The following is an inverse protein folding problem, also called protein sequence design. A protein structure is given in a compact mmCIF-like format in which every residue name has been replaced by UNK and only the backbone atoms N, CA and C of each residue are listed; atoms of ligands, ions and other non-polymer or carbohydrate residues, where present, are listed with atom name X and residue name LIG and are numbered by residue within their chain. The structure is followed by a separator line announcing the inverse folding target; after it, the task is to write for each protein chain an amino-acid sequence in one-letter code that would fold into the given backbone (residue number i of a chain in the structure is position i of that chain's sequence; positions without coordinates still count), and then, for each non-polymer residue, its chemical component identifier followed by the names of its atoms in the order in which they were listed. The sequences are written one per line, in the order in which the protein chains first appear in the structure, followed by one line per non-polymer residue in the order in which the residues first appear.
data_IF_383230545625
#
_entry.id   IF_383230545625
#
_cell.length_a   1.000
_cell.length_b   1.000
_cell.length_c   1.000
_cell.angle_alpha   90.00
_cell.angle_beta   90.00
_cell.angle_gamma   90.00
#
_symmetry.space_group_name_H-M   'P 1'
#
loop_
_entity.id
_entity.type
_entity.pdbx_description
1 polymer ?
#
# COMPACT_ATOMS: atom_id res chain seq x y z
N UNK A 1 21.89 11.31 3.06
CA UNK A 1 22.60 9.99 2.58
C UNK A 1 23.55 9.79 3.96
N UNK A 2 23.92 10.88 4.95
CA UNK A 2 24.86 10.61 6.37
C UNK A 2 24.54 9.49 6.99
N UNK A 3 22.84 9.32 7.28
CA UNK A 3 22.17 8.69 8.17
C UNK A 3 22.00 7.10 7.89
N UNK A 4 21.58 6.68 6.74
CA UNK A 4 21.77 5.34 6.22
C UNK A 4 22.93 4.49 6.36
N UNK A 5 23.90 5.11 6.29
CA UNK A 5 25.46 4.79 6.99
C UNK A 5 25.70 3.72 7.87
N UNK A 6 25.23 5.11 8.83
CA UNK A 6 25.22 4.69 10.36
C UNK A 6 24.33 3.37 10.41
N UNK A 7 22.94 3.93 10.21
CA UNK A 7 22.10 2.55 10.73
C UNK A 7 22.20 0.69 9.59
N UNK A 8 22.87 1.27 9.07
CA UNK A 8 23.55 0.02 8.35
C UNK A 8 24.61 -0.74 8.63
N UNK A 9 25.28 0.27 9.12
CA UNK A 9 26.70 -0.14 10.12
C UNK A 9 26.06 -0.87 11.52
N UNK A 10 25.50 -0.37 12.20
CA UNK A 10 24.71 -0.64 13.08
C UNK A 10 24.34 -2.01 12.93
N UNK A 11 23.24 -2.33 11.80
CA UNK A 11 22.53 -3.68 11.80
C UNK A 11 23.86 -4.93 11.81
N UNK A 12 24.73 -4.19 10.67
CA UNK A 12 25.32 -5.51 10.27
C UNK A 12 26.79 -5.72 11.16
N UNK A 13 26.71 -4.79 12.07
CA UNK A 13 27.42 -5.58 13.42
C UNK A 13 26.47 -6.48 14.12
N UNK A 14 25.29 -5.85 14.51
CA UNK A 14 24.44 -6.65 15.36
C UNK A 14 24.26 -8.21 14.93
N UNK A 15 24.15 -8.29 13.01
CA UNK A 15 24.30 -9.50 12.47
C UNK A 15 25.64 -10.29 13.01
N UNK A 16 26.59 -9.53 12.75
CA UNK A 16 27.96 -10.32 12.77
C UNK A 16 28.41 -10.97 13.99
N UNK A 17 27.89 -10.36 15.43
CA UNK A 17 27.69 -10.64 16.78
C UNK A 17 27.74 -12.18 16.61
N UNK A 18 26.55 -12.57 16.09
CA UNK A 18 26.04 -13.90 16.52
C UNK A 18 25.61 -14.46 15.33
N UNK A 19 25.78 -14.42 14.14
CA UNK A 19 25.63 -14.42 12.65
C UNK A 19 24.47 -15.08 12.53
N UNK A 20 23.86 -14.34 13.18
CA UNK A 20 21.83 -14.29 12.66
C UNK A 20 21.21 -12.66 12.53
N UNK A 21 20.32 -12.92 12.15
CA UNK A 21 19.39 -11.99 11.22
C UNK A 21 18.82 -11.44 12.47
N UNK A 22 19.17 -10.63 13.10
CA UNK A 22 18.29 -9.73 14.44
C UNK A 22 18.76 -8.15 13.80
N UNK A 23 17.56 -7.45 14.39
CA UNK A 23 17.40 -6.17 14.61
C UNK A 23 17.25 -5.39 15.46
N UNK A 24 17.31 -6.17 16.93
CA UNK A 24 16.91 -6.17 18.19
C UNK A 24 18.67 -6.14 18.85
N UNK A 25 18.97 -4.70 19.73
CA UNK A 25 19.69 -4.01 20.43
C UNK A 25 20.40 -4.86 21.67
N UNK A 26 21.56 -5.60 21.68
CA UNK A 26 21.68 -6.58 22.59
C UNK A 26 21.78 -5.73 24.17
N UNK A 27 21.21 -7.04 25.09
CA UNK A 27 21.09 -6.56 26.16
C UNK A 27 22.25 -6.71 27.08
N UNK A 28 23.26 -7.66 26.65
CA UNK A 28 24.82 -8.04 27.33
C UNK A 28 25.53 -6.61 27.26
N UNK A 29 26.50 -6.10 28.40
CA UNK A 29 27.66 -5.13 28.54
C UNK A 29 28.31 -5.17 27.41
N UNK A 30 29.13 -6.43 27.39
CA UNK A 30 29.95 -7.08 26.40
C UNK A 30 29.61 -6.38 25.33
N UNK A 31 28.72 -6.67 24.58
CA UNK A 31 28.08 -6.80 22.97
C UNK A 31 27.94 -5.26 23.06
N UNK A 32 27.26 -4.59 23.98
CA UNK A 32 27.29 -2.85 24.09
C UNK A 32 28.49 -1.94 24.04
N UNK A 33 29.21 -2.99 24.44
CA UNK A 33 31.00 -1.95 24.22
C UNK A 33 31.38 -2.57 22.80
N UNK A 34 31.39 -3.66 22.37
CA UNK A 34 31.39 -3.68 20.83
C UNK A 34 31.14 -3.13 19.97
N UNK A 35 29.42 -2.91 20.20
CA UNK A 35 29.16 -1.96 19.31
C UNK A 35 29.45 -0.38 19.38
N UNK A 36 29.69 -0.15 20.44
CA UNK A 36 30.15 1.46 20.79
C UNK A 36 31.00 1.67 19.72
N UNK A 37 32.38 0.36 20.23
CA UNK A 37 33.65 0.74 19.33
C UNK A 37 33.54 0.42 18.02
N UNK A 38 32.91 -0.25 17.67
CA UNK A 38 32.98 -0.42 15.84
C UNK A 38 32.14 0.57 15.33
N UNK A 39 31.40 1.48 16.14
CA UNK A 39 30.17 2.23 15.47
C UNK A 39 31.11 4.01 15.76
N UNK A 40 32.03 3.89 16.40
CA UNK A 40 32.88 4.93 16.85
C UNK A 40 33.75 5.63 15.53
N UNK A 41 34.29 4.75 14.54
CA UNK A 41 35.26 5.28 13.81
C UNK A 41 34.65 3.95 12.92
N UNK A 42 34.38 4.10 11.46
CA UNK A 42 34.27 2.98 10.66
C UNK A 42 34.24 3.70 8.95
N UNK A 43 35.18 3.14 7.75
CA UNK A 43 35.24 2.99 6.94
C UNK A 43 34.13 3.13 6.09
N UNK A 44 33.29 3.65 5.05
CA UNK A 44 32.19 3.77 4.01
C UNK A 44 32.76 4.54 2.87
N UNK A 45 31.81 3.82 1.61
CA UNK A 45 31.98 4.17 0.44
C UNK A 45 31.23 5.55 0.16
N UNK A 46 31.55 6.29 -0.30
CA UNK A 46 31.01 8.01 -1.13
C UNK A 46 30.00 7.37 -2.51
N UNK A 47 29.14 8.56 -2.63
CA UNK A 47 28.72 8.05 -3.97
C UNK A 47 29.40 8.10 -5.58
N UNK A 48 30.93 8.25 -4.89
CA UNK A 48 31.88 8.45 -6.08
C UNK A 48 32.84 7.13 -5.96
N UNK A 49 31.76 5.85 -5.44
CA UNK A 49 32.93 4.59 -4.95
C UNK A 49 34.33 5.19 -4.44
N UNK A 50 34.53 5.83 -3.49
CA UNK A 50 35.75 6.54 -2.60
C UNK A 50 35.45 6.15 -1.56
N UNK A 51 36.79 5.62 -0.31
CA UNK A 51 36.75 5.13 0.60
C UNK A 51 36.59 6.40 1.55
N UNK A 52 35.68 6.59 2.07
CA UNK A 52 35.77 8.05 3.62
C UNK A 52 35.61 6.76 4.81
N UNK A 53 36.78 8.29 5.42
CA UNK A 53 36.36 7.60 7.09
C UNK A 53 35.45 8.55 7.94
N UNK A 54 34.48 7.88 8.47
CA UNK A 54 33.54 8.65 9.56
C UNK A 54 33.94 8.41 10.64
N UNK A 55 34.27 9.37 11.45
CA UNK A 55 33.72 9.34 12.96
C UNK A 55 32.70 9.81 13.70
N UNK A 56 32.24 9.43 14.65
CA UNK A 56 31.37 9.82 15.36
C UNK A 56 31.46 9.86 16.82
N UNK A 57 31.17 11.12 17.50
CA UNK A 57 31.90 11.41 19.27
C UNK A 57 31.00 10.42 19.72
N UNK A 58 31.00 9.17 19.90
CA UNK A 58 30.86 8.05 20.62
C UNK A 58 31.57 7.65 21.73
N UNK A 59 31.48 7.87 23.40
CA UNK A 59 32.53 7.41 23.96
C UNK A 59 31.70 6.45 25.28
N UNK A 60 30.22 6.56 25.13
CA UNK A 60 29.51 5.73 25.46
C UNK A 60 28.33 4.99 24.86
N UNK A 61 27.74 3.97 26.16
CA UNK A 61 26.59 3.48 25.31
C UNK A 61 25.51 4.70 25.17
N UNK A 62 25.43 5.46 26.19
CA UNK A 62 24.22 6.38 26.23
C UNK A 62 24.42 7.69 25.20
N UNK A 63 25.95 7.80 24.63
CA UNK A 63 25.95 8.72 23.57
C UNK A 63 25.93 7.58 21.97
N UNK A 64 25.57 6.51 22.15
CA UNK A 64 25.08 5.77 21.16
C UNK A 64 23.84 5.57 20.67
N UNK A 65 23.37 5.47 21.77
CA UNK A 65 22.12 5.01 21.75
C UNK A 65 20.97 6.55 21.55
N UNK A 66 21.53 8.09 22.20
CA UNK A 66 21.38 9.23 21.77
C UNK A 66 21.37 9.57 19.96
N UNK A 67 22.94 9.10 20.10
CA UNK A 67 23.26 9.14 18.27
C UNK A 67 22.30 7.88 17.03
N UNK A 68 21.97 6.67 17.85
CA UNK A 68 20.77 6.06 16.79
C UNK A 68 19.91 6.77 17.19
N UNK A 69 18.89 6.72 18.39
CA UNK A 69 17.43 7.75 18.19
C UNK A 69 17.24 9.22 17.11
N UNK A 70 18.92 9.77 17.28
CA UNK A 70 18.66 10.89 16.44
C UNK A 70 18.37 10.94 14.68
N UNK A 71 19.06 9.75 14.42
CA UNK A 71 19.44 9.24 12.89
C UNK A 71 17.70 8.27 12.64
N UNK A 72 17.32 7.92 13.50
CA UNK A 72 15.89 7.18 13.47
C UNK A 72 14.99 8.20 13.41
N UNK A 73 14.97 9.53 14.20
CA UNK A 73 14.61 10.18 14.39
C UNK A 73 14.40 10.86 12.75
N UNK A 74 15.08 11.58 12.22
CA UNK A 74 15.61 12.46 10.63
C UNK A 74 15.18 11.11 9.97
N UNK A 75 15.06 9.86 9.79
CA UNK A 75 14.59 9.05 9.11
C UNK A 75 12.68 8.98 9.05
N UNK A 76 12.36 8.87 10.59
CA UNK A 76 10.98 9.27 10.29
C UNK A 76 10.34 10.68 9.48
N UNK A 77 11.33 11.68 9.98
CA UNK A 77 11.02 12.89 9.80
C UNK A 77 10.53 12.82 8.53
N UNK A 78 11.55 12.66 7.66
CA UNK A 78 12.05 12.63 5.92
C UNK A 78 10.91 11.55 5.54
N UNK A 79 10.66 10.42 6.32
CA UNK A 79 9.23 9.76 5.53
C UNK A 79 7.86 9.95 5.75
N UNK A 80 7.78 10.88 6.95
CA UNK A 80 6.35 11.76 7.18
C UNK A 80 6.80 12.39 6.26
N UNK A 81 7.62 13.14 6.22
CA UNK A 81 7.72 14.13 4.90
C UNK A 81 7.35 14.28 3.26
N UNK A 82 8.05 12.93 3.33
CA UNK A 82 7.66 12.23 2.01
C UNK A 82 6.52 11.60 1.58
N UNK A 83 5.67 10.80 2.72
CA UNK A 83 4.76 10.35 2.84
C UNK A 83 3.98 11.21 3.19
N UNK A 84 3.28 12.20 3.51
CA UNK A 84 2.58 13.06 4.12
C UNK A 84 1.74 12.84 4.97
N UNK A 85 1.43 13.39 6.46
CA UNK A 85 1.08 13.44 7.33
C UNK A 85 0.46 12.53 7.31
N UNK A 86 0.67 10.98 8.19
CA UNK A 86 -0.01 10.15 8.58
C UNK A 86 -0.62 10.59 10.23
N UNK A 87 -1.60 11.94 10.36
CA UNK A 87 -2.40 12.11 11.62
C UNK A 87 -3.43 12.32 10.84
N UNK A 88 -4.10 11.45 10.51
CA UNK A 88 -5.33 11.02 10.56
C UNK A 88 -5.14 9.33 10.44
N UNK A 89 -5.18 8.40 11.23
CA UNK A 89 -5.85 7.32 11.66
C UNK A 89 -7.38 8.47 11.94
N UNK A 90 -8.30 7.05 11.03
CA UNK A 90 -9.71 7.84 11.23
C UNK A 90 -9.78 6.70 12.44
N UNK A 91 -10.05 7.82 13.53
CA UNK A 91 -10.53 7.96 14.64
C UNK A 91 -11.35 6.80 14.21
N UNK A 92 -11.33 5.32 15.59
CA UNK A 92 -12.41 4.74 15.46
C UNK A 92 -13.81 5.09 15.16
N UNK A 93 -14.64 5.38 13.99
CA UNK A 93 -15.51 6.18 13.62
C UNK A 93 -15.93 4.64 13.87
N UNK A 94 -17.46 5.01 15.03
CA UNK A 94 -18.16 4.05 15.24
C UNK A 94 -19.19 3.70 13.81
N UNK A 95 -18.25 3.41 12.41
CA UNK A 95 -18.95 3.17 11.46
C UNK A 95 -20.09 2.17 11.79
N UNK A 96 -21.49 2.44 11.55
CA UNK A 96 -22.72 1.63 12.04
C UNK A 96 -22.34 0.66 11.07
N UNK A 97 -21.52 0.10 10.40
CA UNK A 97 -21.17 -0.70 9.47
C UNK A 97 -20.53 -2.34 9.79
N UNK A 98 -19.73 -2.01 11.46
CA UNK A 98 -18.43 -2.53 11.42
C UNK A 98 -18.75 -4.11 11.10
N UNK A 99 -19.92 -4.26 11.93
CA UNK A 99 -20.49 -5.89 11.72
C UNK A 99 -21.48 -6.54 10.61
N UNK A 100 -20.99 -5.57 9.25
CA UNK A 100 -21.44 -6.03 8.55
C UNK A 100 -22.02 -7.53 7.39
N UNK A 101 -20.48 -8.00 8.12
CA UNK A 101 -20.09 -9.56 7.38
C UNK A 101 -21.14 -10.30 8.26
N UNK A 102 -21.45 -10.23 9.51
CA UNK A 102 -22.18 -11.05 10.50
C UNK A 102 -23.53 -10.37 10.74
N UNK A 103 -23.85 -9.07 10.73
CA UNK A 103 -24.89 -8.38 10.46
C UNK A 103 -26.75 -9.69 9.60
N UNK A 104 -27.25 -9.29 10.35
CA UNK A 104 -28.79 -10.02 9.94
C UNK A 104 -29.05 -8.84 9.18
N UNK A 105 -30.12 -9.20 8.06
CA UNK A 105 -30.39 -8.33 6.78
C UNK A 105 -31.08 -7.31 7.56
N UNK A 106 -32.00 -7.47 8.63
CA UNK A 106 -32.95 -6.39 9.43
C UNK A 106 -31.97 -5.01 10.25
N UNK A 107 -30.51 -5.81 10.61
CA UNK A 107 -29.85 -4.80 11.24
C UNK A 107 -29.19 -3.90 10.25
N UNK A 108 -29.10 -4.32 8.83
CA UNK A 108 -28.17 -4.21 7.60
C UNK A 108 -29.63 -2.82 6.89
N UNK A 109 -30.75 -3.28 7.24
CA UNK A 109 -32.16 -2.00 6.56
C UNK A 109 -31.52 -0.73 7.70
N UNK A 110 -31.74 -1.71 8.85
CA UNK A 110 -31.59 -0.14 10.18
C UNK A 110 -30.41 1.40 9.58
N UNK A 111 -29.37 -0.05 9.68
CA UNK A 111 -28.05 1.31 9.31
C UNK A 111 -28.20 1.98 8.22
N UNK A 112 -28.91 1.40 6.91
CA UNK A 112 -28.86 1.70 5.84
C UNK A 112 -29.77 3.42 5.83
N UNK A 113 -31.37 3.31 7.08
CA UNK A 113 -32.06 4.08 6.77
C UNK A 113 -31.23 5.23 7.61
N UNK A 114 -30.48 4.57 8.49
CA UNK A 114 -29.67 5.54 10.08
C UNK A 114 -28.64 6.52 8.58
N UNK A 115 -27.82 5.79 7.81
CA UNK A 115 -27.03 6.40 7.02
C UNK A 115 -27.55 7.16 5.89
N UNK A 116 -29.11 7.57 5.81
CA UNK A 116 -29.47 8.66 4.98
C UNK A 116 -30.34 7.68 3.08
N UNK A 117 -30.04 6.63 3.26
CA UNK A 117 -31.00 5.93 1.99
C UNK A 117 -31.92 6.27 2.26
N UNK A 118 -32.96 6.67 1.13
CA UNK A 118 -33.88 6.95 1.13
C UNK A 118 -34.74 5.66 1.29
N UNK A 119 -35.89 5.60 1.65
CA UNK A 119 -36.48 4.42 1.82
C UNK A 119 -36.98 3.56 0.21
N UNK A 120 -37.38 4.79 -0.38
CA UNK A 120 -37.75 3.56 -1.92
C UNK A 120 -36.87 3.61 -2.62
N UNK A 121 -35.33 3.55 -2.05
CA UNK A 121 -34.28 2.68 -2.69
C UNK A 121 -33.49 1.68 -1.87
N UNK A 122 -33.80 1.19 -0.61
CA UNK A 122 -33.52 0.97 0.49
C UNK A 122 -33.56 -0.96 -0.44
N UNK A 123 -34.56 -1.55 -0.82
CA UNK A 123 -34.85 -2.33 -1.42
C UNK A 123 -33.71 -2.99 -2.23
N UNK A 124 -33.73 -1.70 -3.59
CA UNK A 124 -32.55 -2.22 -3.81
C UNK A 124 -30.74 -2.01 -3.90
N UNK A 125 -30.77 -1.25 -2.61
CA UNK A 125 -29.20 -1.57 -2.07
C UNK A 125 -29.29 -3.17 -1.44
N UNK A 126 -30.22 -3.16 -0.24
CA UNK A 126 -30.13 -3.95 0.40
C UNK A 126 -30.24 -5.76 -0.46
N UNK A 127 -30.96 -5.65 -1.54
CA UNK A 127 -30.46 -6.71 -2.57
C UNK A 127 -28.87 -6.58 -2.98
N UNK A 128 -28.25 -5.89 -3.65
CA UNK A 128 -26.83 -5.71 -4.13
C UNK A 128 -26.32 -6.15 -2.68
N UNK A 129 -26.06 -5.19 -1.52
CA UNK A 129 -25.74 -6.11 -0.65
C UNK A 129 -25.63 -7.97 0.15
N UNK A 130 -27.09 -7.85 -0.19
CA UNK A 130 -27.22 -9.71 0.28
C UNK A 130 -26.83 -10.17 -0.64
N UNK A 131 -26.60 -9.96 -2.69
CA UNK A 131 -25.94 -10.80 -3.19
C UNK A 131 -24.19 -10.68 -3.25
N UNK A 132 -24.03 -9.65 -2.46
CA UNK A 132 -22.36 -9.50 -2.06
C UNK A 132 -21.95 -10.13 -1.26
N UNK A 133 -22.81 -10.15 0.07
CA UNK A 133 -22.46 -11.26 1.30
C UNK A 133 -22.55 -12.23 0.90
N UNK A 134 -23.21 -12.89 -0.05
CA UNK A 134 -23.52 -14.28 -1.05
C UNK A 134 -22.09 -14.73 -1.74
N UNK A 135 -21.91 -13.59 -2.49
CA UNK A 135 -21.01 -13.87 -3.40
C UNK A 135 -19.50 -14.12 -2.93
N UNK A 136 -19.27 -13.81 -1.25
CA UNK A 136 -17.97 -13.78 -0.56
C UNK A 136 -18.27 -14.97 0.17
N UNK A 137 -19.51 -15.14 0.35
CA UNK A 137 -19.29 -16.56 1.47
C UNK A 137 -19.26 -17.99 0.36
N UNK A 138 -19.47 -17.92 -0.98
CA UNK A 138 -19.51 -18.76 -1.83
C UNK A 138 -17.96 -18.80 -2.95
N UNK A 139 -17.14 -18.08 -2.21
CA UNK A 139 -15.69 -18.11 -2.75
C UNK A 139 -14.70 -18.16 -1.36
N UNK A 140 -13.99 -19.07 -1.78
CA UNK A 140 -12.28 -19.32 -1.14
C UNK A 140 -11.73 -18.19 -0.57
N UNK A 141 -12.46 -17.47 0.70
CA UNK A 141 -11.31 -16.57 1.39
C UNK A 141 -10.58 -17.27 2.67
N UNK A 142 -9.33 -16.55 2.93
CA UNK A 142 -8.90 -17.22 3.77
C UNK A 142 -8.95 -16.16 5.18
N UNK A 143 -9.02 -16.96 6.29
CA UNK A 143 -9.62 -15.99 7.80
C UNK A 143 -8.77 -14.80 7.77
N UNK A 144 -7.80 -14.12 7.35
CA UNK A 144 -6.78 -13.72 7.13
C UNK A 144 -7.47 -12.51 6.01
N UNK A 145 -8.07 -12.79 5.26
CA UNK A 145 -9.35 -12.22 3.88
C UNK A 145 -10.11 -11.62 4.67
N UNK A 146 -10.86 -12.47 5.31
CA UNK A 146 -12.17 -12.34 5.93
C UNK A 146 -11.79 -10.75 7.02
N UNK A 147 -10.92 -11.24 8.08
CA UNK A 147 -10.19 -10.17 8.99
C UNK A 147 -10.57 -8.86 8.44
N UNK A 148 -9.05 -8.86 7.36
CA UNK A 148 -9.49 -7.81 6.84
C UNK A 148 -10.57 -7.06 5.79
N UNK A 149 -11.31 -7.55 4.82
CA UNK A 149 -12.60 -7.47 4.67
C UNK A 149 -13.24 -6.97 5.99
N UNK A 150 -13.73 -7.06 7.15
CA UNK A 150 -14.42 -6.76 7.90
C UNK A 150 -14.02 -5.43 8.69
N UNK A 151 -12.87 -5.12 8.51
CA UNK A 151 -12.52 -3.75 8.94
C UNK A 151 -12.40 -2.91 7.49
N UNK A 152 -12.20 -3.40 6.14
CA UNK A 152 -12.13 -2.45 5.35
C UNK A 152 -13.52 -2.02 4.53
N UNK A 153 -14.47 -2.90 4.72
CA UNK A 153 -15.93 -2.61 4.25
C UNK A 153 -17.03 -1.64 4.86
N UNK A 154 -16.80 -1.60 6.51
CA UNK A 154 -17.43 -0.23 6.92
C UNK A 154 -16.58 1.33 6.62
N UNK A 155 -15.46 1.06 5.96
CA UNK A 155 -14.99 2.35 5.78
C UNK A 155 -15.26 2.92 3.99
N UNK A 156 -15.43 1.57 3.44
CA UNK A 156 -15.90 1.71 2.11
C UNK A 156 -17.14 2.02 2.14
N UNK A 157 -18.46 1.35 3.19
CA UNK A 157 -19.76 2.13 2.87
C UNK A 157 -19.79 3.52 3.50
N UNK A 158 -19.03 3.76 4.11
CA UNK A 158 -19.08 5.34 4.92
C UNK A 158 -19.36 6.09 3.49
N UNK A 159 -17.58 5.92 2.82
CA UNK A 159 -17.38 6.83 1.53
C UNK A 159 -18.57 6.95 0.61
N UNK A 160 -19.04 5.76 0.36
CA UNK A 160 -20.19 5.48 -0.60
C UNK A 160 -21.72 6.22 -0.65
N UNK A 161 -22.03 5.79 0.42
CA UNK A 161 -23.09 6.97 1.31
C UNK A 161 -23.24 8.58 1.27
N UNK A 162 -22.06 8.38 1.61
CA UNK A 162 -21.98 10.22 1.91
C UNK A 162 -21.96 10.59 0.07
N UNK A 163 -21.65 9.75 -0.39
CA UNK A 163 -22.23 10.46 -1.97
C UNK A 163 -23.47 10.27 -2.72
N UNK A 164 -23.61 11.11 -3.21
CA UNK A 164 -25.34 11.32 -3.86
C UNK A 164 -25.21 10.39 -4.81
N UNK A 165 -24.47 9.73 -5.81
CA UNK A 165 -25.04 8.83 -6.47
C UNK A 165 -24.35 7.28 -6.15
N UNK A 166 -24.86 7.24 -4.86
CA UNK A 166 -24.58 6.05 -4.02
C UNK A 166 -24.70 4.96 -4.88
N UNK A 167 -25.99 5.15 -5.52
CA UNK A 167 -26.74 3.73 -6.18
C UNK A 167 -26.38 3.34 -7.48
N UNK A 168 -25.44 4.26 -8.11
CA UNK A 168 -24.37 4.00 -9.60
C UNK A 168 -23.22 3.02 -8.95
N UNK A 169 -22.22 4.05 -7.93
CA UNK A 169 -21.06 3.93 -6.85
C UNK A 169 -21.24 2.00 -6.72
N UNK A 170 -21.93 2.11 -6.02
CA UNK A 170 -21.96 1.04 -5.05
C UNK A 170 -21.42 -0.23 -5.50
N UNK A 171 -22.50 -1.05 -7.23
CA UNK A 171 -22.36 -1.88 -7.27
C UNK A 171 -21.12 -1.92 -7.97
N UNK A 172 -20.68 -1.03 -8.81
CA UNK A 172 -19.11 -0.93 -9.01
C UNK A 172 -17.80 -1.05 -8.43
N UNK A 173 -17.91 -0.86 -6.88
CA UNK A 173 -17.13 -0.57 -5.87
C UNK A 173 -16.94 -2.21 -5.41
N UNK A 174 -18.52 -2.60 -5.17
CA UNK A 174 -18.77 -3.93 -4.47
C UNK A 174 -18.14 -5.05 -5.82
N UNK A 175 -18.29 -4.97 -7.21
CA UNK A 175 -17.80 -5.71 -8.32
C UNK A 175 -16.49 -5.61 -8.42
N UNK A 176 -15.60 -4.51 -7.54
CA UNK A 176 -14.26 -4.39 -7.84
C UNK A 176 -13.66 -5.26 -6.59
N UNK A 177 -14.23 -4.94 -5.17
CA UNK A 177 -13.86 -5.89 -3.77
C UNK A 177 -14.47 -6.92 -4.49
N UNK A 178 -14.91 -7.90 -4.97
CA UNK A 178 -15.91 -8.99 -4.79
C UNK A 178 -14.23 -10.07 -6.01
N UNK A 179 -13.77 -9.48 -7.14
CA UNK A 179 -12.98 -9.27 -8.01
C UNK A 179 -11.47 -9.90 -7.51
N UNK A 180 -11.03 -9.08 -6.33
CA UNK A 180 -10.15 -8.96 -5.54
C UNK A 180 -10.07 -10.02 -4.29
N UNK A 181 -11.48 -10.01 -3.52
CA UNK A 181 -11.75 -11.02 -2.96
C UNK A 181 -10.91 -11.98 -1.97
N UNK A 182 -10.43 -12.94 -3.23
CA UNK A 182 -9.04 -13.88 -2.82
C UNK A 182 -7.63 -13.63 -2.94
N UNK A 183 -7.90 -12.27 -3.35
CA UNK A 183 -6.36 -11.98 -3.40
C UNK A 183 -6.07 -11.23 -1.81
N UNK A 184 -5.71 -11.53 -0.48
CA UNK A 184 -5.38 -10.59 0.50
C UNK A 184 -4.54 -9.65 0.35
N UNK A 185 -3.27 -8.92 -0.40
CA UNK A 185 -2.59 -8.53 -0.75
C UNK A 185 -3.54 -7.20 -1.50
N UNK A 186 -4.30 -7.37 -1.99
CA UNK A 186 -5.14 -6.37 -2.36
C UNK A 186 -6.06 -5.47 -1.87
N UNK A 187 -6.56 -6.38 -0.68
CA UNK A 187 -7.18 -5.74 0.52
C UNK A 187 -6.74 -5.18 1.61
N UNK A 188 -5.47 -6.03 1.48
CA UNK A 188 -4.38 -5.05 2.76
C UNK A 188 -3.82 -3.72 1.98
N UNK A 189 -3.51 -3.73 0.66
CA UNK A 189 -3.22 -2.27 0.39
C UNK A 189 -4.42 -1.36 0.57
N UNK A 190 -5.59 -1.92 0.22
CA UNK A 190 -6.64 -0.50 0.31
C UNK A 190 -6.97 -0.20 1.80
N UNK A 191 -7.21 -0.71 2.65
CA UNK A 191 -6.92 -1.22 4.22
C UNK A 191 -5.94 -0.39 4.48
N UNK A 192 -4.63 -0.76 4.24
CA UNK A 192 -3.35 -0.04 4.77
C UNK A 192 -3.32 1.50 4.45
N UNK A 193 -3.72 1.88 3.24
CA UNK A 193 -3.91 3.22 2.03
C UNK A 193 -5.22 3.68 2.18
N UNK A 194 -6.09 4.48 3.09
CA UNK A 194 -7.16 5.07 3.35
C UNK A 194 -7.53 6.49 2.08
N UNK A 195 -6.29 7.06 2.04
CA UNK A 195 -6.42 7.70 0.51
C UNK A 195 -6.36 7.14 -0.50
N UNK A 196 -5.63 6.70 -0.63
CA UNK A 196 -6.08 5.12 -1.98
C UNK A 196 -7.35 4.96 -2.28
N UNK A 197 -8.02 4.63 -0.76
CA UNK A 197 -9.32 3.66 -1.17
C UNK A 197 -10.39 4.88 -1.39
N UNK A 198 -10.28 6.27 -0.67
CA UNK A 198 -10.92 7.53 -1.43
C UNK A 198 -10.63 7.84 -2.82
N UNK A 199 -9.12 7.64 -3.02
CA UNK A 199 -8.99 8.31 -4.46
C UNK A 199 -10.08 6.86 -5.60
N UNK A 200 -9.94 5.64 -5.12
CA UNK A 200 -10.20 4.48 -6.11
C UNK A 200 -12.13 4.68 -6.39
N UNK A 201 -12.75 5.39 -5.28
CA UNK A 201 -14.14 5.74 -4.91
C UNK A 201 -14.37 6.80 -5.28
N UNK A 202 -13.52 8.05 -5.41
CA UNK A 202 -13.90 8.95 -6.30
C UNK A 202 -13.67 8.68 -8.02
N UNK A 203 -12.62 8.00 -8.40
CA UNK A 203 -12.67 7.89 -9.87
C UNK A 203 -13.78 6.99 -10.26
N UNK A 204 -14.00 5.83 -9.89
CA UNK A 204 -15.05 4.82 -9.68
C UNK A 204 -16.60 6.03 -9.70
N UNK A 205 -17.11 6.89 -8.91
CA UNK A 205 -17.94 7.46 -8.78
C UNK A 205 -18.22 8.53 -10.35
N UNK A 206 -17.12 8.52 -11.20
CA UNK A 206 -16.83 9.32 -11.64
C UNK A 206 -16.77 8.85 -13.23
N UNK A 207 -16.38 7.56 -13.37
CA UNK A 207 -16.10 7.22 -14.40
C UNK A 207 -16.58 5.72 -14.41
N UNK A 208 -17.96 4.98 -15.37
CA UNK A 208 -17.75 3.57 -16.00
C UNK A 208 -16.36 2.95 -15.86
N UNK A 209 -15.98 3.05 -17.01
CA UNK A 209 -14.80 2.59 -17.76
C UNK A 209 -13.84 2.24 -16.69
N UNK A 210 -13.19 3.55 -15.23
CA UNK A 210 -12.10 3.41 -14.93
C UNK A 210 -12.76 1.83 -13.73
N UNK A 211 -13.80 1.96 -13.23
CA UNK A 211 -14.63 0.69 -12.17
C UNK A 211 -14.54 -0.50 -12.92
N UNK A 212 -14.62 -0.23 -14.68
CA UNK A 212 -14.35 -1.70 -15.27
C UNK A 212 -13.06 -2.46 -15.32
N UNK A 213 -11.99 -1.11 -15.78
CA UNK A 213 -10.93 -1.77 -15.98
C UNK A 213 -10.04 -2.37 -14.51
N UNK A 214 -10.55 -1.22 -13.53
CA UNK A 214 -9.74 -1.70 -12.10
C UNK A 214 -10.45 -3.07 -11.71
N UNK A 215 -11.78 -3.65 -11.69
CA UNK A 215 -12.53 -4.90 -11.70
C UNK A 215 -11.92 -5.94 -12.62
N UNK A 216 -10.89 -5.50 -13.88
CA UNK A 216 -10.79 -6.73 -14.81
C UNK A 216 -9.06 -6.29 -14.39
N UNK A 217 -8.28 -5.81 -14.35
CA UNK A 217 -6.50 -5.52 -13.81
C UNK A 217 -6.52 -4.95 -12.87
N UNK A 218 -6.87 -5.63 -11.38
CA UNK A 218 -6.60 -5.34 -9.84
C UNK A 218 -5.43 -4.85 -9.95
N UNK A 219 -3.68 -4.93 -10.82
CA UNK A 219 -2.79 -4.47 -10.79
C UNK A 219 -3.13 -2.97 -11.06
N UNK A 220 -3.64 -2.26 -11.53
CA UNK A 220 -4.06 -0.74 -11.29
C UNK A 220 -4.01 -0.40 -10.03
N UNK A 221 -4.45 -0.64 -9.22
CA UNK A 221 -4.28 -1.12 -8.00
C UNK A 221 -3.10 -0.14 -7.56
N UNK A 222 -1.97 -0.69 -7.63
CA UNK A 222 -1.01 -0.24 -6.88
C UNK A 222 -0.09 1.13 -7.81
N UNK A 223 -0.53 1.28 -9.02
CA UNK A 223 -0.30 1.99 -9.63
C UNK A 223 -1.35 3.47 -8.84
N UNK A 224 -2.55 3.58 -8.61
CA UNK A 224 -3.26 4.00 -8.00
C UNK A 224 -2.98 4.56 -6.63
N UNK A 225 -2.33 4.09 -5.94
CA UNK A 225 -1.25 4.48 -4.85
C UNK A 225 -0.19 5.82 -5.35
N UNK A 226 0.26 5.19 -6.52
CA UNK A 226 1.10 6.95 -6.71
C UNK A 226 -0.08 8.19 -7.37
N UNK A 227 -0.31 8.81 -6.57
CA UNK A 227 -1.45 10.20 -6.89
C UNK A 227 -0.25 10.84 -8.08
N UNK A 228 0.67 11.86 -7.89
CA UNK A 228 1.51 12.03 -8.70
C UNK A 228 1.23 11.63 -10.23
N UNK A 229 1.64 10.52 -10.32
CA UNK A 229 1.71 10.04 -11.76
C UNK A 229 0.30 9.96 -12.48
N UNK A 230 -0.41 9.96 -11.49
CA UNK A 230 -2.06 9.77 -12.42
C UNK A 230 -2.35 11.76 -12.43
N UNK A 231 -2.00 12.45 -11.63
CA UNK A 231 -2.66 13.70 -12.08
C UNK A 231 -1.38 14.03 -13.03
N UNK A 232 -0.42 13.88 -13.73
CA UNK A 232 0.82 13.98 -14.58
C UNK A 232 0.52 13.38 -15.59
N UNK A 233 0.05 13.28 -16.28
CA UNK A 233 0.21 11.78 -17.48
C UNK A 233 1.47 12.12 -18.34
N UNK A 234 2.73 11.33 -18.45
CA UNK A 234 3.76 11.20 -19.15
C UNK A 234 3.36 12.00 -20.56
N UNK A 235 4.03 13.21 -21.18
CA UNK A 235 3.78 13.30 -22.29
C UNK A 235 4.45 12.15 -23.15
N UNK A 236 3.47 12.01 -25.04
CA UNK A 236 3.53 10.84 -25.66
C UNK A 236 4.92 10.63 -26.14
N UNK A 237 5.69 11.73 -26.20
CA UNK A 237 7.36 11.58 -26.80
C UNK A 237 8.25 10.70 -25.15
N UNK A 238 7.90 10.61 -24.11
CA UNK A 238 8.28 10.00 -23.38
C UNK A 238 7.75 8.61 -22.96
N UNK A 239 6.64 7.78 -23.75
CA UNK A 239 6.24 6.42 -23.74
C UNK A 239 7.23 5.58 -24.04
N UNK A 240 8.11 5.79 -25.39
CA UNK A 240 8.82 4.48 -26.25
C UNK A 240 10.47 4.35 -24.35
N UNK A 241 10.23 5.66 -23.93
CA UNK A 241 11.58 5.53 -22.81
C UNK A 241 11.00 4.84 -21.29
N UNK A 242 9.82 5.10 -21.17
CA UNK A 242 8.65 4.65 -20.07
C UNK A 242 9.05 3.11 -20.36
N UNK A 243 8.30 2.50 -21.59
CA UNK A 243 7.89 1.62 -22.39
C UNK A 243 9.14 0.81 -21.90
N UNK A 244 10.49 1.27 -22.19
CA UNK A 244 11.72 0.45 -22.35
C UNK A 244 11.99 0.16 -21.14
N UNK A 245 12.13 1.30 -20.25
CA UNK A 245 12.53 0.81 -18.55
C UNK A 245 11.23 -0.18 -17.97
N UNK A 246 10.06 -0.04 -17.71
CA UNK A 246 9.41 -0.89 -17.99
C UNK A 246 9.56 -2.46 -18.14
N UNK A 247 10.20 -2.80 -19.10
CA UNK A 247 10.89 -3.68 -20.36
C UNK A 247 12.07 -4.41 -19.83
N UNK A 248 12.82 -3.73 -18.90
CA UNK A 248 14.14 -3.96 -18.38
C UNK A 248 13.95 -4.83 -17.15
N UNK A 249 12.99 -4.00 -16.15
CA UNK A 249 12.36 -5.21 -15.25
C UNK A 249 12.23 -6.51 -15.36
N UNK A 250 11.72 -6.88 -16.75
CA UNK A 250 11.40 -8.45 -16.83
C UNK A 250 12.78 -9.34 -17.28
N UNK A 251 12.36 -10.43 -16.29
CA UNK A 251 13.63 -11.26 -16.92
C UNK A 251 13.83 -11.82 -18.14
N UNK A 252 14.88 -11.65 -18.78
CA UNK A 252 15.47 -12.14 -20.04
C UNK A 252 14.35 -12.97 -21.25
N UNK A 253 13.78 -14.04 -20.07
CA UNK A 253 12.93 -15.15 -20.88
C UNK A 253 11.57 -15.00 -21.75
N UNK A 254 11.41 -13.67 -21.53
CA UNK A 254 10.26 -12.76 -22.26
C UNK A 254 10.87 -12.33 -23.55
N UNK A 255 11.79 -11.94 -23.34
CA UNK A 255 12.49 -11.04 -24.59
C UNK A 255 12.25 -11.50 -25.96
N UNK A 256 11.85 -12.93 -25.85
CA UNK A 256 12.64 -13.40 -27.39
C UNK A 256 10.65 -13.51 -28.02
N UNK A 257 9.85 -13.70 -27.06
CA UNK A 257 8.40 -13.95 -27.44
C UNK A 257 7.62 -12.34 -28.17
N UNK A 258 8.20 -11.15 -27.57
CA UNK A 258 7.86 -10.07 -27.83
C UNK A 258 8.46 -9.59 -29.31
N UNK A 259 9.64 -9.75 -29.40
CA UNK A 259 10.98 -9.36 -30.63
C UNK A 259 10.04 -10.36 -31.80
N UNK A 260 9.22 -11.30 -32.26
CA UNK A 260 7.91 -11.95 -32.43
C UNK A 260 7.13 -10.97 -33.24
N UNK A 261 6.47 -10.48 -31.99
CA UNK A 261 5.30 -9.27 -32.21
C UNK A 261 5.59 -7.96 -33.14
N UNK A 262 6.71 -7.78 -32.58
CA UNK A 262 7.26 -6.36 -33.21
C UNK A 262 7.46 -6.22 -34.71
N UNK A 263 8.17 -7.87 -35.40
CA UNK A 263 8.14 -7.41 -36.54
C UNK A 263 7.20 -8.23 -37.14
N UNK A 264 6.11 -8.42 -36.89
CA UNK A 264 5.00 -8.57 -37.67
C UNK A 264 3.59 -7.32 -37.89
N UNK A 265 4.12 -6.25 -36.98
CA UNK A 265 2.90 -5.38 -36.83
C UNK A 265 3.73 -4.20 -37.98
N UNK A 266 5.25 -4.06 -38.37
CA UNK A 266 5.61 -3.27 -39.38
C UNK A 266 5.85 -3.96 -40.82
N UNK A 267 4.99 -4.85 -41.00
CA UNK A 267 4.89 -5.95 -42.28
C UNK A 267 3.41 -5.91 -42.77
N UNK A 268 2.70 -4.42 -43.11
CA UNK A 268 1.43 -4.69 -44.00
C UNK A 268 1.88 -3.53 -45.09
N UNK A 269 2.32 -3.07 -46.09
CA UNK A 269 2.23 -2.77 -47.20
C UNK A 269 0.95 -2.46 -47.68
N UNK A 270 0.46 -1.04 -47.61
CA UNK A 270 -0.92 -0.82 -48.93
C UNK A 270 -1.29 -1.82 -49.72
#
# INVERSE_FOLDING_TARGET
MKVIFFLRRVENILQAINDQQTQTLPTDEIDKIRLVEACKTFTCLNENNQTIEKHYPIENWDDFYRTLQQKEEKVRAVFTQLIGDEQDEPSQTDSQWQDFLEADFEDIEQTLLESGVSENNINEVLEKLAQFKNSLNHRVIGSRGRDVLSHLMPTVFALIFEQENYRTLLPRILNIIEKISSRTTYLELLLENPRALQQVIELCAQSQLISEQLSRHPILLDELLNTEALRHPLPFTQYPTELHQYLLRFPLMMKNSLSMLYVNLNKQPY
#
